data_IF_829075812335
#
_entry.id   IF_829075812335
#
_cell.length_a   1.000
_cell.length_b   1.000
_cell.length_c   1.000
_cell.angle_alpha   90.00
_cell.angle_beta   90.00
_cell.angle_gamma   90.00
#
_symmetry.space_group_name_H-M   'P 1'
#
loop_
_entity.id
_entity.type
_entity.pdbx_description
1 polymer ?
#
# COMPACT_ATOMS: atom_id res chain seq x y z
N UNK A 1 35.23 31.60 -65.85
CA UNK A 1 36.54 31.78 -64.94
C UNK A 1 36.03 31.89 -63.88
N UNK A 2 35.64 31.45 -62.61
CA UNK A 2 35.96 32.03 -61.23
C UNK A 2 37.12 32.07 -60.48
N UNK A 3 37.64 33.19 -60.69
CA UNK A 3 38.50 33.66 -59.15
C UNK A 3 38.31 33.44 -58.17
N UNK A 4 38.76 32.64 -57.13
CA UNK A 4 38.55 32.52 -55.51
C UNK A 4 39.32 33.84 -55.05
N UNK A 5 38.14 33.91 -54.19
CA UNK A 5 39.00 35.11 -53.19
C UNK A 5 40.23 34.46 -52.70
N UNK A 6 40.74 35.51 -52.16
CA UNK A 6 42.22 35.85 -51.73
C UNK A 6 41.64 35.24 -50.03
N UNK A 7 42.70 34.32 -49.43
CA UNK A 7 42.46 33.51 -47.87
C UNK A 7 42.48 34.90 -46.81
N UNK A 8 42.85 35.40 -46.68
CA UNK A 8 43.63 36.89 -46.18
C UNK A 8 41.87 37.29 -46.00
N UNK A 9 40.86 37.83 -46.98
CA UNK A 9 39.61 38.40 -47.36
C UNK A 9 38.52 37.62 -46.42
N UNK A 10 38.77 36.20 -46.61
CA UNK A 10 38.12 35.20 -45.78
C UNK A 10 38.23 35.01 -44.19
N UNK A 11 39.30 35.44 -43.71
CA UNK A 11 39.79 35.54 -42.15
C UNK A 11 39.84 36.67 -41.94
N UNK A 12 39.55 38.06 -42.67
CA UNK A 12 39.33 38.58 -42.57
C UNK A 12 37.62 39.60 -42.30
N UNK A 13 36.98 38.96 -43.39
CA UNK A 13 35.49 38.52 -42.97
C UNK A 13 34.81 37.49 -41.84
N UNK A 14 35.29 36.63 -41.44
CA UNK A 14 35.01 35.85 -40.07
C UNK A 14 35.95 36.58 -39.05
N UNK A 15 37.34 36.94 -39.20
CA UNK A 15 37.35 38.00 -37.85
C UNK A 15 36.19 39.42 -37.73
N UNK A 16 35.81 39.72 -38.77
CA UNK A 16 34.76 40.77 -38.65
C UNK A 16 33.24 40.05 -38.31
N UNK A 17 32.96 38.97 -38.79
CA UNK A 17 31.77 38.47 -38.25
C UNK A 17 31.57 37.74 -36.64
N UNK A 18 32.93 37.60 -36.35
CA UNK A 18 32.67 36.76 -34.73
C UNK A 18 33.34 38.18 -33.88
N UNK A 19 33.58 39.50 -34.54
CA UNK A 19 33.57 40.76 -33.84
C UNK A 19 32.41 41.26 -33.76
N UNK A 20 31.45 40.91 -34.51
CA UNK A 20 30.31 41.49 -34.94
C UNK A 20 29.14 40.99 -33.83
N UNK A 21 29.58 39.49 -33.64
CA UNK A 21 29.51 38.92 -32.05
C UNK A 21 29.37 38.93 -30.85
N UNK A 22 30.65 40.29 -30.86
CA UNK A 22 31.30 40.32 -29.46
C UNK A 22 30.61 41.99 -29.02
N UNK A 23 29.45 42.18 -29.36
CA UNK A 23 28.48 42.51 -29.20
C UNK A 23 27.93 42.36 -27.90
N UNK A 24 28.40 42.67 -26.28
CA UNK A 24 28.37 42.15 -25.01
C UNK A 24 27.39 42.23 -24.88
N UNK A 25 27.05 40.60 -23.76
CA UNK A 25 25.48 40.14 -23.37
C UNK A 25 25.01 41.17 -23.12
N UNK A 26 23.57 41.37 -23.61
CA UNK A 26 22.90 42.70 -23.66
C UNK A 26 22.17 42.37 -22.09
N UNK A 27 22.34 43.94 -21.54
CA UNK A 27 22.55 44.29 -20.21
C UNK A 27 20.95 43.37 -19.69
N UNK A 28 19.85 43.56 -20.64
CA UNK A 28 18.27 42.63 -19.88
C UNK A 28 18.87 41.30 -20.09
N UNK A 29 19.39 40.46 -20.17
CA UNK A 29 19.87 39.28 -20.43
C UNK A 29 20.78 38.63 -19.21
N UNK A 30 21.79 39.45 -19.21
CA UNK A 30 22.86 39.39 -17.96
C UNK A 30 22.14 39.44 -16.59
N UNK A 31 20.56 40.37 -16.31
CA UNK A 31 20.18 40.92 -15.36
C UNK A 31 19.23 39.85 -15.37
N UNK A 32 18.49 38.91 -16.17
CA UNK A 32 18.05 37.90 -16.43
C UNK A 32 18.56 36.36 -15.78
N UNK A 33 19.87 36.24 -16.21
CA UNK A 33 20.70 35.47 -15.49
C UNK A 33 21.06 35.37 -14.42
N UNK A 34 21.24 36.68 -13.70
CA UNK A 34 21.45 37.29 -12.31
C UNK A 34 20.13 36.52 -11.52
N UNK A 35 19.06 37.37 -12.11
CA UNK A 35 18.08 36.74 -11.39
C UNK A 35 17.81 35.65 -11.02
N UNK A 36 18.07 34.12 -12.35
CA UNK A 36 17.50 33.18 -12.29
C UNK A 36 18.68 32.62 -11.24
N UNK A 37 20.18 32.69 -11.49
CA UNK A 37 20.91 32.46 -10.50
C UNK A 37 20.74 32.94 -9.21
N UNK A 38 20.30 34.36 -8.58
CA UNK A 38 19.96 34.54 -7.83
C UNK A 38 18.19 33.28 -7.16
N UNK A 39 17.45 33.05 -7.50
CA UNK A 39 16.35 32.31 -7.25
C UNK A 39 16.81 31.00 -7.10
N UNK A 40 17.45 30.48 -7.82
CA UNK A 40 18.20 29.29 -7.96
C UNK A 40 19.37 29.23 -6.72
N UNK A 41 19.59 30.23 -5.75
CA UNK A 41 20.69 30.02 -4.80
C UNK A 41 19.57 30.51 -3.58
N UNK A 42 18.32 30.95 -3.72
CA UNK A 42 17.69 30.75 -2.45
C UNK A 42 17.23 29.54 -2.16
N UNK A 43 16.41 29.19 -3.47
CA UNK A 43 16.03 28.06 -3.17
C UNK A 43 17.04 26.64 -2.64
N UNK A 44 17.99 26.91 -3.15
CA UNK A 44 19.04 25.75 -2.99
C UNK A 44 19.14 25.85 -1.24
N UNK A 45 19.27 27.13 -0.94
CA UNK A 45 19.75 27.46 0.42
C UNK A 45 18.83 26.70 1.17
N UNK A 46 17.59 27.07 1.03
CA UNK A 46 16.09 26.35 1.58
C UNK A 46 16.35 25.03 1.71
N UNK A 47 16.41 24.51 0.78
CA UNK A 47 16.59 22.88 0.44
C UNK A 47 17.63 22.57 1.31
N UNK A 48 19.46 23.30 1.49
CA UNK A 48 20.11 22.65 2.37
C UNK A 48 19.53 22.17 3.50
N UNK A 49 19.04 23.53 4.07
CA UNK A 49 18.62 24.22 5.41
C UNK A 49 17.74 22.65 5.78
N UNK A 50 16.33 22.53 5.24
CA UNK A 50 15.70 21.32 5.14
C UNK A 50 16.14 20.06 4.98
N UNK A 51 17.27 19.94 4.76
CA UNK A 51 17.92 18.60 4.06
C UNK A 51 18.83 18.01 5.91
N UNK A 52 19.59 19.23 6.42
CA UNK A 52 20.42 19.56 7.51
C UNK A 52 19.26 19.50 8.63
N UNK A 53 18.47 19.94 9.26
CA UNK A 53 17.03 19.61 9.72
C UNK A 53 16.89 18.64 9.69
N UNK A 54 16.68 17.92 8.87
CA UNK A 54 15.47 17.00 8.41
C UNK A 54 14.43 16.71 8.59
N UNK A 55 13.80 18.14 8.31
CA UNK A 55 12.28 17.98 8.49
C UNK A 55 11.63 17.76 6.95
N UNK A 56 12.43 17.58 5.76
CA UNK A 56 12.46 17.17 4.93
C UNK A 56 12.53 14.96 4.60
N UNK A 57 12.81 14.80 5.80
CA UNK A 57 12.69 13.75 6.38
C UNK A 57 11.99 12.78 7.37
N UNK A 58 11.46 13.99 7.86
CA UNK A 58 10.99 13.25 9.58
C UNK A 58 9.40 13.54 8.67
N UNK A 59 9.11 13.97 8.13
CA UNK A 59 7.33 13.78 7.50
C UNK A 59 7.58 12.58 6.66
N UNK A 60 8.18 11.93 6.07
CA UNK A 60 7.94 10.82 5.74
C UNK A 60 8.20 9.61 6.39
N UNK A 61 9.45 10.07 7.38
CA UNK A 61 9.15 8.81 8.40
C UNK A 61 8.31 8.45 9.58
N UNK A 62 7.96 9.76 9.89
CA UNK A 62 6.81 9.75 10.64
C UNK A 62 5.38 8.94 10.27
N UNK A 63 5.16 9.08 8.64
CA UNK A 63 4.16 8.67 8.17
C UNK A 63 3.95 7.23 7.71
N UNK A 64 5.48 6.75 7.44
CA UNK A 64 5.33 5.16 7.33
C UNK A 64 5.52 4.57 8.72
N UNK A 65 6.14 5.14 9.98
CA UNK A 65 5.75 4.47 11.09
C UNK A 65 4.24 4.69 11.66
N UNK A 66 3.18 5.29 11.51
CA UNK A 66 2.12 5.32 11.88
C UNK A 66 1.50 4.18 11.58
N UNK A 67 1.52 3.51 9.83
CA UNK A 67 1.01 3.40 9.48
C UNK A 67 0.78 1.88 9.71
N UNK A 68 3.01 1.84 9.79
CA UNK A 68 2.98 0.30 10.08
C UNK A 68 2.47 0.26 11.70
N UNK A 69 2.46 1.07 12.52
CA UNK A 69 1.82 0.41 13.76
C UNK A 69 0.28 0.46 13.83
N UNK A 70 -0.48 1.15 12.75
CA UNK A 70 -1.75 0.65 12.87
C UNK A 70 -1.97 -0.55 11.99
N UNK A 71 -1.33 -0.67 10.89
CA UNK A 71 -1.41 -2.20 10.10
C UNK A 71 -1.05 -3.48 11.33
N UNK A 72 0.34 -3.42 12.15
CA UNK A 72 0.33 -4.21 13.12
C UNK A 72 -1.01 -4.22 14.27
N UNK A 73 -1.57 -3.44 14.53
CA UNK A 73 -2.53 -3.20 15.64
C UNK A 73 -3.82 -4.22 15.09
N UNK A 74 -4.11 -3.56 13.64
CA UNK A 74 -5.04 -3.90 13.22
C UNK A 74 -4.67 -5.89 12.50
N UNK A 75 -3.66 -6.20 12.16
CA UNK A 75 -3.74 -7.46 12.10
C UNK A 75 -3.60 -8.46 13.28
N UNK A 76 -2.86 -7.58 14.45
CA UNK A 76 -3.13 -8.77 15.96
C UNK A 76 -4.60 -9.05 16.15
N UNK A 77 -4.74 -7.50 15.84
CA UNK A 77 -7.08 -7.45 16.20
C UNK A 77 -7.18 -8.96 15.35
N UNK A 78 -7.40 -8.93 14.37
CA UNK A 78 -8.28 -9.54 13.45
C UNK A 78 -7.75 -11.06 13.73
N UNK A 79 -5.92 -11.25 14.09
CA UNK A 79 -5.58 -12.54 14.19
C UNK A 79 -6.27 -12.87 15.81
N UNK A 80 -6.31 -12.20 16.79
CA UNK A 80 -7.09 -12.98 17.50
C UNK A 80 -8.25 -12.77 17.44
N UNK A 81 -9.39 -12.01 17.00
CA UNK A 81 -10.90 -12.71 16.85
C UNK A 81 -10.78 -13.72 16.19
N UNK A 82 -10.21 -13.68 14.73
CA UNK A 82 -10.19 -15.32 14.00
C UNK A 82 -9.96 -16.20 14.93
N UNK A 83 -8.86 -16.54 16.06
CA UNK A 83 -8.44 -17.25 17.10
C UNK A 83 -9.98 -17.82 17.87
N UNK A 84 -10.16 -16.64 18.16
CA UNK A 84 -11.40 -16.95 19.01
C UNK A 84 -12.21 -17.62 18.50
N UNK A 85 -12.82 -17.12 17.41
CA UNK A 85 -13.92 -17.57 16.31
C UNK A 85 -13.62 -18.95 15.78
N UNK A 86 -12.36 -18.95 15.44
CA UNK A 86 -11.98 -21.15 15.39
C UNK A 86 -12.10 -21.96 16.39
N UNK A 87 -11.65 -21.31 17.55
CA UNK A 87 -11.71 -22.17 18.94
C UNK A 87 -13.64 -22.26 19.19
N UNK A 88 -14.51 -21.29 19.24
CA UNK A 88 -15.19 -21.28 19.35
C UNK A 88 -16.31 -21.99 18.33
N UNK A 89 -15.64 -21.98 17.02
CA UNK A 89 -16.13 -23.04 16.01
C UNK A 89 -16.20 -24.68 16.32
N UNK A 90 -14.68 -25.03 16.92
CA UNK A 90 -14.28 -25.97 17.13
C UNK A 90 -14.71 -26.68 18.44
N UNK A 91 -15.48 -25.86 19.44
CA UNK A 91 -15.87 -26.19 20.96
C UNK A 91 -17.48 -26.33 20.37
N UNK A 92 -18.19 -25.66 19.37
CA UNK A 92 -19.60 -25.96 18.83
C UNK A 92 -19.51 -27.29 17.71
N UNK A 93 -18.39 -27.61 17.00
CA UNK A 93 -18.64 -29.01 16.34
C UNK A 93 -18.54 -29.68 17.10
N UNK A 94 -17.85 -30.02 18.28
CA UNK A 94 -17.63 -30.81 18.97
C UNK A 94 -19.34 -30.81 19.83
N UNK A 95 -19.40 -30.18 20.43
CA UNK A 95 -21.09 -30.10 21.48
C UNK A 95 -21.76 -30.83 20.36
N UNK A 96 -22.22 -30.35 19.09
CA UNK A 96 -23.11 -30.97 18.05
C UNK A 96 -23.08 -32.18 17.82
N UNK A 97 -21.27 -32.76 17.62
CA UNK A 97 -21.27 -34.18 17.11
C UNK A 97 -21.34 -34.81 18.51
N UNK A 98 -21.21 -34.75 19.47
CA UNK A 98 -21.58 -35.23 21.17
C UNK A 98 -23.03 -35.53 21.10
N UNK A 99 -23.99 -34.34 20.65
CA UNK A 99 -25.46 -34.58 20.83
C UNK A 99 -25.99 -35.80 19.64
N UNK A 100 -25.33 -35.61 18.18
CA UNK A 100 -25.65 -36.44 17.19
C UNK A 100 -25.55 -37.86 17.95
N UNK A 101 -24.23 -37.96 18.32
CA UNK A 101 -23.62 -39.14 18.74
C UNK A 101 -24.82 -39.93 19.77
N UNK A 102 -25.41 -38.98 21.01
CA UNK A 102 -25.98 -39.36 22.07
C UNK A 102 -27.44 -39.86 21.58
N UNK A 103 -28.19 -39.29 20.62
CA UNK A 103 -29.32 -39.22 20.13
C UNK A 103 -29.29 -40.42 18.92
N UNK A 104 -28.36 -40.76 18.26
CA UNK A 104 -27.67 -42.06 17.31
C UNK A 104 -28.00 -43.22 18.40
N UNK A 105 -27.71 -43.07 19.01
CA UNK A 105 -26.83 -44.21 20.62
C UNK A 105 -28.34 -44.45 20.78
N UNK A 106 -29.14 -43.47 21.39
CA UNK A 106 -30.53 -43.47 22.02
C UNK A 106 -31.46 -44.12 21.13
N UNK A 107 -31.44 -43.92 19.87
CA UNK A 107 -32.13 -44.47 18.58
C UNK A 107 -31.83 -45.86 18.18
N UNK A 108 -30.49 -46.15 19.00
CA UNK A 108 -29.91 -47.50 18.38
C UNK A 108 -29.56 -47.94 16.74
N UNK A 109 -29.06 -46.59 16.26
CA UNK A 109 -28.85 -46.56 15.27
C UNK A 109 -27.53 -45.70 15.10
N UNK A 110 -26.35 -46.28 14.47
CA UNK A 110 -24.76 -45.84 13.42
C UNK A 110 -24.89 -44.87 12.86
N UNK A 111 -24.26 -44.14 12.39
CA UNK A 111 -24.08 -42.93 10.97
C UNK A 111 -23.94 -43.84 9.68
N UNK A 112 -23.67 -45.20 9.10
CA UNK A 112 -24.14 -46.30 8.58
C UNK A 112 -25.26 -46.33 8.43
N UNK A 113 -26.05 -46.70 9.74
CA UNK A 113 -27.81 -47.05 9.27
C UNK A 113 -28.57 -45.83 8.71
N UNK A 114 -27.94 -45.08 9.35
CA UNK A 114 -28.95 -43.35 8.49
C UNK A 114 -28.93 -43.39 6.92
N UNK A 115 -28.62 -44.44 6.15
CA UNK A 115 -28.88 -44.08 4.78
C UNK A 115 -29.77 -45.60 4.47
N UNK A 116 -30.28 -46.31 5.21
CA UNK A 116 -31.60 -47.47 5.55
C UNK A 116 -32.80 -47.19 6.17
N UNK A 117 -32.20 -45.91 6.90
CA UNK A 117 -33.68 -45.34 7.54
C UNK A 117 -33.34 -43.92 7.50
N UNK A 118 -34.15 -43.02 6.64
CA UNK A 118 -34.19 -41.60 6.07
C UNK A 118 -34.69 -41.02 7.03
N UNK A 119 -36.26 -41.26 7.81
CA UNK A 119 -37.24 -41.05 8.60
C UNK A 119 -36.34 -40.55 9.61
N UNK A 120 -35.16 -40.92 10.30
CA UNK A 120 -34.52 -40.74 11.21
C UNK A 120 -33.64 -39.69 11.04
N UNK A 121 -33.26 -39.13 9.91
CA UNK A 121 -32.60 -37.83 9.43
C UNK A 121 -33.53 -36.49 10.03
N UNK A 122 -34.71 -36.68 9.97
CA UNK A 122 -35.75 -34.98 10.29
C UNK A 122 -35.44 -35.38 11.82
N UNK A 123 -35.52 -36.01 13.15
CA UNK A 123 -34.92 -36.35 14.06
C UNK A 123 -33.75 -35.69 14.64
N UNK A 124 -32.68 -35.65 13.76
CA UNK A 124 -30.92 -35.40 14.00
C UNK A 124 -31.27 -33.71 13.70
N UNK A 125 -31.87 -33.85 12.02
CA UNK A 125 -31.51 -32.60 12.01
C UNK A 125 -32.27 -31.27 12.85
N UNK A 126 -33.69 -31.86 13.14
CA UNK A 126 -34.20 -31.01 13.99
C UNK A 126 -33.59 -30.59 15.41
N UNK A 127 -32.76 -31.59 16.49
CA UNK A 127 -32.18 -31.60 17.40
C UNK A 127 -30.77 -30.98 17.04
N UNK A 128 -30.19 -30.64 16.08
CA UNK A 128 -29.05 -29.72 15.22
C UNK A 128 -29.02 -28.50 15.27
N UNK A 129 -30.82 -28.65 14.91
CA UNK A 129 -31.38 -26.42 14.39
C UNK A 129 -30.92 -25.89 16.18
N UNK A 130 -32.41 -27.06 16.85
CA UNK A 130 -32.65 -26.82 18.57
C UNK A 130 -31.18 -26.00 19.04
N UNK A 131 -30.14 -27.24 18.88
CA UNK A 131 -28.57 -26.61 19.63
C UNK A 131 -28.24 -25.25 18.85
N UNK A 132 -28.32 -25.22 17.50
CA UNK A 132 -27.67 -24.14 16.89
C UNK A 132 -28.53 -22.77 17.78
N UNK A 133 -29.94 -22.88 18.08
CA UNK A 133 -30.90 -21.82 18.55
C UNK A 133 -30.68 -21.65 20.22
N UNK A 134 -29.88 -22.35 20.53
CA UNK A 134 -29.63 -22.01 21.81
C UNK A 134 -28.36 -21.55 22.35
N UNK A 135 -27.48 -22.14 21.44
CA UNK A 135 -25.85 -21.37 21.41
C UNK A 135 -26.03 -19.91 20.82
N UNK A 136 -27.15 -19.29 19.59
CA UNK A 136 -27.32 -18.40 19.79
C UNK A 136 -28.08 -17.48 20.51
N UNK A 137 -28.89 -17.77 21.88
CA UNK A 137 -29.62 -17.27 22.69
C UNK A 137 -28.44 -16.96 23.51
N UNK A 138 -27.82 -17.79 23.90
CA UNK A 138 -26.26 -17.76 25.35
C UNK A 138 -25.40 -16.78 24.69
N UNK A 139 -25.25 -16.34 24.12
CA UNK A 139 -24.43 -15.33 23.70
C UNK A 139 -24.81 -14.02 23.47
#
# INVERSE_FOLDING_TARGET
>A
MSTLPPIKNKIALLKQELQKSTMGVPTASRLFLLLTVLVLTIVLGVIAILIVTGTFTAGLSENERLVKNELIHASQKISQEYGRFSLQTIEFSKALSNIMEERMNKLGISAADLQDHPEMLEELVSAGYEQTFFFSAAG
#
